data_IF_168550291321
#
_entry.id   IF_168550291321
#
_cell.length_a   1.000
_cell.length_b   1.000
_cell.length_c   1.000
_cell.angle_alpha   90.00
_cell.angle_beta   90.00
_cell.angle_gamma   90.00
#
_symmetry.space_group_name_H-M   'P 1'
#
loop_
_entity.id
_entity.type
_entity.pdbx_description
1 polymer ?
#
# COMPACT_ATOMS: atom_id res chain seq x y z
N UNK A 1 9.94 6.19 58.80
CA UNK A 1 9.70 6.76 57.55
C UNK A 1 9.33 5.76 56.26
N UNK A 2 8.38 6.60 55.54
CA UNK A 2 7.07 6.01 54.87
C UNK A 2 7.84 5.60 53.28
N UNK A 3 8.38 4.86 53.08
CA UNK A 3 8.90 4.19 51.79
C UNK A 3 7.87 4.38 51.23
N UNK A 4 7.33 5.51 50.09
CA UNK A 4 6.43 5.36 49.31
C UNK A 4 7.01 4.66 47.56
N UNK A 5 6.57 3.63 47.75
CA UNK A 5 6.46 3.12 46.71
C UNK A 5 5.96 3.24 45.54
N UNK A 6 6.18 3.86 44.43
CA UNK A 6 5.23 4.57 43.69
C UNK A 6 6.00 3.46 41.97
N UNK A 7 4.88 2.68 41.91
CA UNK A 7 4.92 1.33 41.18
C UNK A 7 4.42 1.82 39.81
N UNK A 8 4.79 2.72 38.84
CA UNK A 8 4.33 2.81 37.73
C UNK A 8 4.18 1.71 36.57
N UNK A 9 3.43 0.62 37.00
CA UNK A 9 2.37 0.02 35.84
C UNK A 9 2.83 0.38 34.51
N UNK A 10 3.39 0.70 33.91
CA UNK A 10 3.73 0.83 32.16
C UNK A 10 2.97 -0.13 31.56
N UNK A 11 1.63 -0.02 31.19
CA UNK A 11 0.93 -1.11 30.32
C UNK A 11 1.17 -0.86 28.92
N UNK A 12 2.26 -1.41 28.07
CA UNK A 12 2.22 -1.45 26.81
C UNK A 12 1.13 -2.05 26.53
N UNK A 13 -0.11 -1.89 25.83
CA UNK A 13 -0.62 -2.70 24.41
C UNK A 13 -0.44 -3.34 23.93
N UNK A 14 0.33 -4.70 24.03
CA UNK A 14 0.58 -5.00 22.49
C UNK A 14 -0.56 -4.97 21.70
N UNK A 15 -1.13 -3.87 20.63
CA UNK A 15 -1.67 -3.99 19.44
C UNK A 15 -1.46 -5.18 18.39
N UNK A 16 -1.62 -6.81 18.83
CA UNK A 16 -1.79 -7.79 17.52
C UNK A 16 -2.58 -6.84 16.55
N UNK A 17 -2.24 -6.28 15.43
CA UNK A 17 -2.75 -6.11 14.72
C UNK A 17 -2.35 -7.22 13.63
N UNK A 18 -3.98 -8.22 13.13
CA UNK A 18 -4.05 -9.33 12.16
C UNK A 18 -3.50 -8.63 10.67
N UNK A 19 -1.96 -8.72 9.85
CA UNK A 19 -2.06 -8.31 8.88
C UNK A 19 -2.73 -9.28 8.17
N UNK A 20 -3.49 -8.14 7.14
CA UNK A 20 -4.24 -8.92 5.96
C UNK A 20 -3.66 -9.05 5.05
N UNK A 21 -3.47 -10.48 4.43
CA UNK A 21 -3.00 -10.69 3.13
C UNK A 21 -2.84 -9.20 2.10
N UNK A 22 -1.77 -9.36 1.89
CA UNK A 22 -1.32 -7.85 0.97
C UNK A 22 -0.77 -8.48 -0.57
N UNK A 23 -1.12 -7.85 -1.77
CA UNK A 23 -0.75 -8.31 -3.21
C UNK A 23 0.33 -7.11 -3.35
N UNK A 24 1.67 -7.18 -4.05
CA UNK A 24 2.06 -6.13 -4.49
C UNK A 24 1.43 -5.88 -5.78
N UNK A 25 1.55 -4.79 -6.20
CA UNK A 25 0.66 -4.24 -7.05
C UNK A 25 1.68 -2.92 -7.93
N UNK A 26 1.45 -2.67 -9.01
CA UNK A 26 1.58 -1.65 -9.69
C UNK A 26 -0.21 -0.97 -10.30
N UNK A 27 -0.48 0.30 -9.73
CA UNK A 27 -1.35 1.01 -9.76
C UNK A 27 -0.79 2.22 -11.30
N UNK A 28 -1.69 2.24 -12.54
CA UNK A 28 -1.54 3.09 -13.44
C UNK A 28 -2.90 3.71 -14.29
N UNK A 29 -2.53 4.54 -14.68
CA UNK A 29 -3.71 5.68 -15.18
C UNK A 29 -3.64 5.76 -16.40
N UNK A 30 -4.78 6.46 -17.47
CA UNK A 30 -4.05 7.58 -18.44
C UNK A 30 -3.09 8.80 -17.68
N UNK A 31 -2.57 9.66 -19.00
CA UNK A 31 -1.93 10.20 -18.95
C UNK A 31 -2.39 11.56 -18.37
N UNK A 32 -3.60 12.09 -18.92
CA UNK A 32 -4.69 13.27 -18.02
C UNK A 32 -5.42 13.03 -17.28
N UNK A 33 -5.19 11.85 -16.52
CA UNK A 33 -5.52 11.48 -15.06
C UNK A 33 -5.47 12.47 -14.42
N UNK A 34 -6.13 13.80 -13.48
CA UNK A 34 -5.77 14.62 -12.37
C UNK A 34 -5.07 13.89 -11.33
N UNK A 35 -4.22 14.53 -10.85
CA UNK A 35 -3.15 13.78 -9.33
C UNK A 35 -4.33 14.10 -8.48
N UNK A 36 -4.91 14.43 -7.94
CA UNK A 36 -5.68 14.18 -6.80
C UNK A 36 -6.44 12.75 -7.03
N UNK A 37 -7.03 12.97 -7.89
CA UNK A 37 -7.10 10.65 -8.31
C UNK A 37 -6.21 9.94 -7.91
N UNK A 38 -5.37 10.11 -7.93
CA UNK A 38 -3.96 9.27 -7.58
C UNK A 38 -3.37 9.73 -6.36
N UNK A 39 -4.21 10.62 -5.84
CA UNK A 39 -3.43 10.98 -4.34
C UNK A 39 -4.37 10.38 -3.30
N UNK A 40 -6.22 10.39 -4.25
CA UNK A 40 -6.69 9.53 -3.25
C UNK A 40 -6.94 8.23 -3.37
N UNK A 41 -6.53 7.58 -4.44
CA UNK A 41 -6.22 6.13 -4.29
C UNK A 41 -5.12 5.67 -3.51
N UNK A 42 -4.35 6.54 -3.47
CA UNK A 42 -2.77 6.57 -2.29
C UNK A 42 -3.11 6.36 -1.33
N UNK A 43 -4.21 7.08 -1.19
CA UNK A 43 -4.64 7.82 0.49
C UNK A 43 -5.69 6.37 1.16
N UNK A 44 -6.16 6.10 -0.12
CA UNK A 44 -7.24 5.05 0.42
C UNK A 44 -6.50 3.44 1.05
N UNK A 45 -5.16 3.38 -0.21
CA UNK A 45 -4.92 2.39 0.06
C UNK A 45 -3.77 2.23 1.64
N UNK A 46 -3.50 3.61 1.65
CA UNK A 46 -2.61 3.57 3.49
C UNK A 46 -4.29 3.63 4.74
N UNK A 47 -4.67 4.00 4.20
CA UNK A 47 -6.40 4.10 5.57
C UNK A 47 -6.78 2.56 5.40
N UNK A 48 -6.54 1.68 4.38
CA UNK A 48 -6.54 0.10 4.57
C UNK A 48 -5.50 -0.50 5.15
N UNK A 49 -3.88 0.26 5.64
CA UNK A 49 -3.59 -0.75 5.98
C UNK A 49 -2.14 -1.41 4.67
N UNK A 50 -2.44 -0.98 3.94
CA UNK A 50 -1.21 -0.96 3.01
C UNK A 50 -0.57 0.51 3.02
N UNK A 51 0.37 -0.01 1.98
CA UNK A 51 1.59 1.11 1.66
C UNK A 51 2.70 1.45 0.86
N UNK A 52 2.65 2.51 0.07
CA UNK A 52 2.77 2.72 -1.55
C UNK A 52 4.65 2.58 -1.36
N UNK A 53 4.94 1.73 -2.06
CA UNK A 53 6.25 1.38 -2.40
C UNK A 53 7.11 2.38 -3.20
N UNK A 54 6.42 2.59 -3.90
CA UNK A 54 7.14 3.62 -5.11
C UNK A 54 6.36 4.29 -5.73
N UNK A 55 6.62 6.00 -6.31
CA UNK A 55 6.04 6.71 -7.31
C UNK A 55 6.77 6.90 -8.55
N UNK A 56 6.28 6.50 -9.53
CA UNK A 56 6.74 7.11 -10.58
C UNK A 56 6.62 8.43 -11.05
N UNK A 57 7.80 8.71 -11.50
CA UNK A 57 7.64 10.08 -12.04
C UNK A 57 7.38 10.69 -14.00
N UNK A 58 7.63 9.06 -14.56
CA UNK A 58 7.27 9.18 -15.88
C UNK A 58 5.76 8.64 -16.40
N UNK A 59 5.16 7.88 -15.66
CA UNK A 59 4.10 7.45 -15.79
C UNK A 59 2.62 8.13 -14.32
N UNK A 60 1.74 7.89 -15.06
CA UNK A 60 0.98 8.38 -13.61
C UNK A 60 0.46 6.84 -13.21
N UNK A 61 1.27 7.06 -11.97
CA UNK A 61 1.28 5.32 -11.50
C UNK A 61 2.05 5.46 -9.77
N UNK A 62 1.79 4.27 -9.22
CA UNK A 62 2.65 4.19 -8.23
C UNK A 62 2.53 2.37 -8.28
N UNK A 63 3.31 2.00 -7.42
CA UNK A 63 3.52 0.65 -6.73
C UNK A 63 3.08 0.93 -5.29
N UNK A 64 2.24 -0.52 -4.58
CA UNK A 64 2.04 -0.92 -3.43
C UNK A 64 1.70 -1.90 -3.35
N UNK A 65 1.67 -1.95 -1.91
CA UNK A 65 1.46 -3.19 -1.17
C UNK A 65 -0.07 -3.24 -0.37
N UNK A 66 -1.20 -3.70 -0.99
CA UNK A 66 -2.24 -3.27 -0.32
C UNK A 66 -3.07 -4.44 -0.11
N UNK A 67 -4.00 -4.39 0.67
CA UNK A 67 -5.15 -5.74 0.77
C UNK A 67 -5.94 -5.94 -0.56
N UNK A 68 -6.10 -7.37 -0.76
CA UNK A 68 -6.83 -7.62 -1.94
C UNK A 68 -8.21 -6.32 -1.99
N UNK A 69 -9.45 -6.35 -1.57
CA UNK A 69 -10.17 -5.87 -1.46
C UNK A 69 -9.96 -4.08 -1.70
N UNK A 70 -9.08 -3.73 -1.48
CA UNK A 70 -9.04 -2.10 -1.11
C UNK A 70 -8.83 -1.80 -2.89
N UNK A 71 -8.05 -2.81 -3.20
CA UNK A 71 -7.77 -2.88 -4.87
C UNK A 71 -9.23 -3.22 -6.15
N UNK A 72 -9.72 -3.30 -5.43
CA UNK A 72 -11.22 -3.71 -5.93
C UNK A 72 -11.90 -2.25 -6.24
N UNK A 73 -11.91 -1.63 -4.87
CA UNK A 73 -12.34 -0.31 -4.88
C UNK A 73 -11.45 0.88 -5.58
N UNK A 74 -10.11 1.21 -5.74
CA UNK A 74 -9.61 1.68 -6.88
C UNK A 74 -9.62 1.48 -7.82
N UNK A 75 -10.06 0.27 -8.54
CA UNK A 75 -9.93 0.33 -9.84
C UNK A 75 -11.47 0.52 -10.47
N UNK A 76 -13.11 0.44 -9.29
CA UNK A 76 -14.03 0.49 -10.23
C UNK A 76 -13.93 2.77 -9.24
N UNK A 77 -13.27 3.50 -8.41
CA UNK A 77 -13.15 5.26 -8.84
C UNK A 77 -12.43 5.03 -9.85
N UNK A 78 -11.51 4.64 -10.24
CA UNK A 78 -10.55 4.75 -11.21
C UNK A 78 -11.72 4.50 -12.88
N UNK A 79 -12.79 4.12 -12.62
CA UNK A 79 -13.42 3.36 -13.70
C UNK A 79 -13.59 4.71 -14.73
N UNK A 80 -13.79 6.09 -14.38
CA UNK A 80 -13.50 6.98 -15.46
C UNK A 80 -12.30 7.93 -16.02
N UNK A 81 -11.51 6.69 -15.21
CA UNK A 81 -9.58 7.11 -15.49
C UNK A 81 -8.82 5.85 -15.93
N UNK A 82 -9.91 4.65 -16.16
CA UNK A 82 -9.50 3.44 -16.43
C UNK A 82 -8.08 2.69 -15.90
N UNK A 83 -8.11 3.15 -14.49
CA UNK A 83 -7.48 2.49 -14.00
C UNK A 83 -6.74 1.18 -13.95
N UNK A 84 -5.69 0.81 -14.37
CA UNK A 84 -4.91 -0.44 -14.40
C UNK A 84 -4.01 -0.99 -13.01
N UNK A 85 -4.67 -1.80 -12.44
CA UNK A 85 -4.08 -2.51 -11.42
C UNK A 85 -3.26 -4.11 -12.23
N UNK A 86 -1.84 -4.34 -11.93
CA UNK A 86 -1.36 -5.82 -12.21
C UNK A 86 -0.10 -5.81 -10.90
N UNK A 87 -0.29 -7.06 -11.15
CA UNK A 87 0.68 -8.09 -10.32
C UNK A 87 2.16 -7.42 -10.06
N UNK A 88 2.82 -7.00 -9.24
CA UNK A 88 4.22 -6.68 -9.33
C UNK A 88 5.36 -8.19 -8.95
N UNK A 89 5.67 -8.29 -10.22
CA UNK A 89 5.82 -9.45 -10.11
C UNK A 89 7.85 -9.57 -9.96
N UNK A 90 8.49 -10.56 -9.47
CA UNK A 90 10.16 -10.48 -9.52
C UNK A 90 10.14 -10.83 -11.05
N UNK A 91 11.40 -10.74 -11.86
CA UNK A 91 12.30 -10.84 -12.83
C UNK A 91 13.30 -11.15 -12.56
N UNK A 92 13.91 -12.30 -12.99
CA UNK A 92 15.37 -12.74 -12.67
C UNK A 92 15.98 -12.96 -14.25
N UNK A 93 17.21 -13.04 -13.72
CA UNK A 93 18.27 -13.30 -14.60
C UNK A 93 18.35 -14.87 -14.79
N UNK A 94 18.12 -15.62 -16.21
CA UNK A 94 18.53 -16.73 -16.49
C UNK A 94 19.77 -17.10 -17.01
N UNK A 95 20.56 -17.23 -16.10
CA UNK A 95 22.19 -17.30 -16.66
C UNK A 95 21.88 -18.99 -16.59
N UNK A 96 21.96 -19.42 -18.34
CA UNK A 96 22.53 -20.70 -19.56
C UNK A 96 24.33 -21.13 -19.33
N UNK A 97 24.41 -21.56 -18.43
CA UNK A 97 25.86 -22.18 -18.51
C UNK A 97 26.53 -22.39 -19.73
N UNK A 98 27.16 -22.02 -20.81
CA UNK A 98 27.38 -22.66 -22.01
C UNK A 98 29.22 -23.22 -21.38
#
# INVERSE_FOLDING_TARGET
MKLAIISTLAMSAIVLGAQLPQKAVIVSYPDETPDHILDQAKDAIKAAGGMITHEYKLIKGFAAKAPAKILESVQTWGNDYHAVIEEDQMVSIVTTDE
#
